data_IF_806874735266
#
_entry.id   IF_806874735266
#
_cell.length_a   1.000
_cell.length_b   1.000
_cell.length_c   1.000
_cell.angle_alpha   90.00
_cell.angle_beta   90.00
_cell.angle_gamma   90.00
#
_symmetry.space_group_name_H-M   'P 1'
#
loop_
_entity.id
_entity.type
_entity.pdbx_description
1 polymer ?
#
# COMPACT_ATOMS: atom_id res chain seq x y z
N UNK A 1 -36.47 -7.69 16.18
CA UNK A 1 -35.81 -9.17 15.07
C UNK A 1 -34.55 -8.75 15.93
N UNK A 2 -33.84 -10.33 16.18
CA UNK A 2 -32.71 -10.04 16.64
C UNK A 2 -31.20 -10.30 16.01
N UNK A 3 -30.93 -9.47 15.79
CA UNK A 3 -29.25 -9.77 14.93
C UNK A 3 -28.83 -10.88 15.43
N UNK A 4 -28.27 -11.88 14.49
CA UNK A 4 -27.77 -13.21 14.42
C UNK A 4 -26.09 -12.86 14.65
N UNK A 5 -25.84 -12.85 16.24
CA UNK A 5 -24.22 -12.93 15.91
C UNK A 5 -23.11 -13.81 15.13
N UNK A 6 -22.50 -13.28 14.17
CA UNK A 6 -21.59 -13.84 13.38
C UNK A 6 -20.34 -14.42 14.35
N UNK A 7 -19.91 -15.57 14.70
CA UNK A 7 -19.04 -15.76 15.53
C UNK A 7 -17.54 -15.94 14.81
N UNK A 8 -16.58 -14.93 14.28
CA UNK A 8 -15.61 -15.58 13.86
C UNK A 8 -14.34 -15.81 14.32
N UNK A 9 -14.26 -17.17 14.72
CA UNK A 9 -12.87 -17.83 15.28
C UNK A 9 -11.89 -18.10 13.84
N UNK A 10 -11.18 -17.28 13.91
CA UNK A 10 -9.76 -16.97 12.90
C UNK A 10 -8.63 -17.31 14.02
N UNK A 11 -7.98 -18.38 13.83
CA UNK A 11 -6.25 -18.46 14.83
C UNK A 11 -5.26 -17.25 14.46
N UNK A 12 -4.94 -17.61 14.84
CA UNK A 12 -3.98 -16.02 15.13
C UNK A 12 -2.46 -15.84 15.00
N UNK A 13 -1.67 -16.64 13.75
CA UNK A 13 -0.61 -16.78 13.38
C UNK A 13 -0.18 -16.49 11.89
N UNK A 14 -0.69 -15.37 11.33
CA UNK A 14 -0.52 -14.82 10.05
C UNK A 14 0.48 -13.83 10.42
N UNK A 15 1.62 -13.38 9.97
CA UNK A 15 2.44 -12.35 9.56
C UNK A 15 1.46 -11.86 8.49
N UNK A 16 1.99 -10.41 8.79
CA UNK A 16 0.80 -9.21 7.99
C UNK A 16 1.78 -8.80 7.29
N UNK A 17 1.25 -7.47 7.14
CA UNK A 17 1.98 -7.07 5.98
C UNK A 17 3.27 -6.32 6.46
N UNK A 18 4.80 -6.15 6.40
CA UNK A 18 5.63 -6.16 7.21
C UNK A 18 6.18 -6.50 8.16
N UNK A 19 5.84 -7.73 8.16
CA UNK A 19 6.06 -8.69 9.40
C UNK A 19 5.35 -8.13 10.96
N UNK A 20 4.01 -7.02 10.47
CA UNK A 20 3.37 -6.65 11.67
C UNK A 20 2.48 -7.42 11.68
N UNK A 21 1.91 -8.31 13.11
CA UNK A 21 0.96 -9.05 13.11
C UNK A 21 -0.44 -8.19 12.70
N UNK A 22 -1.22 -9.29 12.06
CA UNK A 22 -2.80 -8.61 12.26
C UNK A 22 -3.44 -7.86 13.43
N UNK A 23 -4.16 -6.91 12.94
CA UNK A 23 -4.92 -6.64 14.26
C UNK A 23 -6.10 -7.38 14.78
N UNK A 24 -6.54 -7.59 16.38
CA UNK A 24 -7.06 -8.50 16.67
C UNK A 24 -8.52 -7.89 17.55
N UNK A 25 -9.45 -7.52 17.08
CA UNK A 25 -10.84 -7.01 16.90
C UNK A 25 -11.46 -7.40 18.04
N UNK A 26 -11.72 -6.75 18.85
CA UNK A 26 -12.06 -6.81 20.09
C UNK A 26 -14.05 -6.68 20.01
N UNK A 27 -15.02 -7.24 21.11
CA UNK A 27 -16.38 -7.68 20.77
C UNK A 27 -16.83 -5.89 20.93
N UNK A 28 -17.75 -5.41 19.93
CA UNK A 28 -18.40 -4.23 20.37
C UNK A 28 -17.38 -2.71 20.23
N UNK A 29 -16.15 -3.24 19.37
CA UNK A 29 -14.90 -2.24 19.65
C UNK A 29 -15.20 -1.02 18.03
N UNK A 30 -15.47 0.08 18.45
CA UNK A 30 -15.72 1.20 17.96
C UNK A 30 -14.75 0.69 16.41
N UNK A 31 -15.13 1.21 15.13
CA UNK A 31 -14.66 1.38 13.83
C UNK A 31 -13.61 2.87 14.08
N UNK A 32 -12.35 2.51 13.82
CA UNK A 32 -11.48 3.53 13.33
C UNK A 32 -11.62 4.27 14.67
N UNK A 33 -11.14 3.56 15.89
CA UNK A 33 -10.85 4.06 16.88
C UNK A 33 -9.15 4.25 17.37
N UNK A 34 -8.90 4.73 18.55
CA UNK A 34 -7.23 5.42 18.57
C UNK A 34 -6.37 3.73 18.05
N UNK A 35 -6.78 2.87 19.14
CA UNK A 35 -5.52 1.89 18.54
C UNK A 35 -5.92 1.04 17.26
N UNK A 36 -7.18 0.82 16.75
CA UNK A 36 -6.69 0.98 14.76
C UNK A 36 -6.56 1.67 14.23
N UNK A 37 -6.19 3.05 14.84
CA UNK A 37 -5.13 3.98 13.33
C UNK A 37 -3.94 3.66 14.03
N UNK A 38 -3.64 3.39 14.99
CA UNK A 38 -2.50 3.26 15.82
C UNK A 38 -1.82 1.79 14.79
N UNK A 39 -2.52 1.06 14.79
CA UNK A 39 -2.07 -0.13 14.09
C UNK A 39 -1.63 0.33 12.60
N UNK A 40 -2.56 0.63 12.19
CA UNK A 40 -2.55 1.27 10.62
C UNK A 40 -1.54 2.22 10.29
N UNK A 41 -1.07 3.27 11.12
CA UNK A 41 -0.07 4.13 10.65
C UNK A 41 1.30 3.37 11.25
N UNK A 42 1.43 2.26 12.47
CA UNK A 42 2.65 1.16 11.97
C UNK A 42 3.20 0.75 10.82
N UNK A 43 1.90 0.16 10.17
CA UNK A 43 2.15 -0.24 8.96
C UNK A 43 2.58 0.83 8.09
N UNK A 44 1.90 1.86 7.47
CA UNK A 44 2.04 3.01 6.61
C UNK A 44 3.82 3.74 7.35
N UNK A 45 4.14 3.68 8.42
CA UNK A 45 5.53 3.97 8.80
C UNK A 45 6.60 3.29 8.23
N UNK A 46 6.17 1.45 8.71
CA UNK A 46 7.44 0.80 8.66
C UNK A 46 7.77 0.46 6.96
N UNK A 47 6.40 0.51 5.87
CA UNK A 47 6.25 0.53 4.83
C UNK A 47 7.34 1.42 3.97
N UNK A 48 6.40 2.69 4.60
CA UNK A 48 7.01 3.65 4.08
C UNK A 48 8.77 4.00 4.13
N UNK A 49 9.44 3.35 5.43
CA UNK A 49 10.78 3.21 5.38
C UNK A 49 11.56 2.31 4.73
N UNK A 50 10.75 1.08 4.56
CA UNK A 50 11.15 -0.02 3.62
C UNK A 50 11.14 0.35 2.05
N UNK A 51 10.72 1.07 1.30
CA UNK A 51 10.51 1.76 0.25
C UNK A 51 11.71 2.72 0.59
N UNK A 52 11.99 3.64 1.38
CA UNK A 52 12.73 5.11 0.87
C UNK A 52 14.19 3.87 1.52
N UNK A 53 14.56 2.97 1.54
CA UNK A 53 15.66 1.94 1.85
C UNK A 53 15.63 1.18 0.30
N UNK A 54 14.42 0.91 -0.25
CA UNK A 54 14.74 0.70 -1.66
C UNK A 54 14.86 1.05 -2.78
N UNK A 55 14.70 3.02 -2.48
CA UNK A 55 15.14 3.86 -3.43
C UNK A 55 16.83 4.48 -2.72
N UNK A 56 16.95 4.25 -2.04
CA UNK A 56 18.16 4.19 -1.80
C UNK A 56 19.47 3.25 -2.16
N UNK A 57 19.00 2.45 -1.93
CA UNK A 57 20.24 0.82 -2.55
C UNK A 57 20.00 1.12 -3.99
N UNK A 58 18.92 1.43 -4.82
CA UNK A 58 18.62 1.19 -5.97
C UNK A 58 19.66 2.77 -6.84
N UNK A 59 19.55 3.85 -5.60
CA UNK A 59 20.30 5.08 -6.32
C UNK A 59 21.78 4.70 -6.20
N UNK A 60 21.99 4.15 -4.79
CA UNK A 60 23.65 3.65 -4.81
C UNK A 60 23.98 2.85 -6.01
N UNK A 61 23.39 1.86 -6.36
CA UNK A 61 23.61 0.64 -7.24
C UNK A 61 23.55 1.40 -8.76
N UNK A 62 22.91 2.31 -9.40
CA UNK A 62 22.77 3.43 -10.31
C UNK A 62 24.00 4.10 -10.77
N UNK A 63 23.82 4.69 -9.26
CA UNK A 63 25.75 5.93 -9.09
C UNK A 63 27.28 5.06 -9.83
N UNK A 64 26.85 3.59 -8.90
CA UNK A 64 28.50 2.56 -9.05
C UNK A 64 28.54 1.99 -10.43
N UNK A 65 27.39 1.41 -10.95
CA UNK A 65 27.47 0.92 -12.58
C UNK A 65 27.71 2.15 -13.60
N UNK A 66 27.35 3.21 -13.04
CA UNK A 66 27.57 4.64 -14.13
C UNK A 66 29.07 4.61 -13.84
N UNK A 67 29.65 4.51 -12.87
CA UNK A 67 31.08 5.20 -12.74
C UNK A 67 31.90 3.92 -13.45
N UNK A 68 31.02 2.78 -13.97
CA UNK A 68 31.54 1.62 -14.77
C UNK A 68 31.90 1.79 -16.49
N UNK A 69 32.94 1.56 -16.93
CA UNK A 69 32.68 1.83 -18.32
C UNK A 69 31.88 0.56 -19.05
N UNK A 70 31.31 0.19 -19.35
CA UNK A 70 30.96 -1.07 -20.06
C UNK A 70 31.68 -1.19 -21.10
N UNK A 71 32.41 -2.33 -21.67
CA UNK A 71 32.55 -2.41 -23.09
C UNK A 71 31.52 -2.49 -24.48
N UNK A 72 31.80 -2.49 -25.14
CA UNK A 72 30.67 -1.85 -26.19
C UNK A 72 29.84 -3.20 -26.58
N UNK A 73 30.10 -3.95 -26.41
CA UNK A 73 29.40 -5.44 -26.06
C UNK A 73 27.95 -5.37 -25.19
N UNK A 74 28.26 -5.11 -24.15
CA UNK A 74 27.94 -4.95 -22.37
C UNK A 74 26.84 -3.67 -22.96
N UNK A 75 27.27 -2.71 -23.66
CA UNK A 75 26.20 -1.08 -23.39
C UNK A 75 25.32 -1.55 -23.29
N UNK A 76 24.90 -2.09 -24.40
CA UNK A 76 22.73 -2.38 -24.77
C UNK A 76 22.07 -2.77 -23.18
N UNK A 77 23.02 -3.81 -22.51
CA UNK A 77 22.50 -4.53 -21.51
C UNK A 77 21.99 -3.45 -20.58
N UNK A 78 23.29 -3.00 -19.84
CA UNK A 78 23.23 -1.92 -18.96
C UNK A 78 22.18 -0.81 -19.41
N UNK A 79 22.16 0.18 -20.59
CA UNK A 79 20.90 0.43 -21.00
C UNK A 79 19.74 0.61 -20.55
N UNK A 80 19.49 -1.00 -20.67
CA UNK A 80 18.31 -1.48 -20.62
C UNK A 80 18.07 -1.71 -19.05
N UNK A 81 19.23 -2.26 -18.85
CA UNK A 81 18.78 -2.35 -16.69
C UNK A 81 18.33 -0.96 -16.05
N UNK A 82 19.68 -0.08 -16.81
CA UNK A 82 19.23 1.39 -16.01
C UNK A 82 17.58 2.18 -16.12
N UNK A 83 17.09 1.42 -17.75
CA UNK A 83 15.68 1.86 -18.00
C UNK A 83 14.86 1.03 -16.99
N UNK A 84 14.84 0.13 -16.69
CA UNK A 84 14.22 -0.99 -15.82
C UNK A 84 14.13 -0.42 -14.58
N UNK A 85 15.29 0.18 -14.28
CA UNK A 85 15.45 0.43 -12.37
C UNK A 85 14.85 2.05 -12.04
N UNK A 86 15.05 2.85 -13.23
CA UNK A 86 14.30 4.56 -13.47
C UNK A 86 12.61 4.23 -13.21
N UNK A 87 12.21 3.06 -14.10
CA UNK A 87 10.62 3.08 -14.30
C UNK A 87 10.31 2.45 -12.26
N UNK A 88 11.03 1.61 -12.19
CA UNK A 88 10.64 0.78 -10.90
C UNK A 88 10.69 2.17 -9.31
N UNK A 89 11.88 2.76 -9.39
CA UNK A 89 12.16 4.23 -8.67
C UNK A 89 11.06 5.16 -8.93
N UNK A 90 10.59 5.28 -9.90
CA UNK A 90 9.65 6.25 -10.05
C UNK A 90 7.91 5.62 -9.59
N UNK A 91 8.05 4.68 -9.56
CA UNK A 91 6.92 3.69 -9.20
C UNK A 91 7.05 3.61 -7.27
N UNK A 92 7.55 3.55 -7.10
CA UNK A 92 8.29 3.42 -5.10
C UNK A 92 8.42 5.00 -5.30
N UNK A 93 8.73 5.94 -5.86
CA UNK A 93 8.33 7.00 -5.63
C UNK A 93 6.69 8.09 -5.23
N UNK A 94 6.25 7.24 -6.43
CA UNK A 94 4.71 7.54 -6.46
C UNK A 94 3.92 6.81 -5.68
N UNK A 95 4.34 5.61 -4.88
CA UNK A 95 3.91 4.69 -3.93
C UNK A 95 4.18 5.34 -2.38
N UNK A 96 5.44 6.06 -2.04
CA UNK A 96 6.04 6.61 -0.93
C UNK A 96 4.47 7.78 -0.85
N UNK A 97 4.56 8.75 -1.93
CA UNK A 97 3.71 9.74 -1.39
C UNK A 97 2.29 9.44 -1.18
N UNK A 98 1.80 8.28 -2.00
CA UNK A 98 0.40 7.63 -1.46
C UNK A 98 0.58 7.37 0.00
N UNK A 99 1.50 6.89 0.45
CA UNK A 99 1.63 7.17 2.02
C UNK A 99 1.77 7.76 2.67
N UNK A 100 2.29 8.88 2.73
CA UNK A 100 2.09 10.38 2.99
C UNK A 100 1.02 10.75 2.85
N UNK A 101 0.04 10.46 1.77
CA UNK A 101 -1.08 11.01 2.29
C UNK A 101 -1.76 10.53 2.86
N UNK A 102 -2.17 9.10 2.67
CA UNK A 102 -2.58 8.02 3.77
C UNK A 102 -2.38 8.64 5.35
N UNK A 103 -1.28 8.88 5.66
CA UNK A 103 -0.71 9.08 6.81
C UNK A 103 -1.03 10.99 7.09
N UNK A 104 -1.56 11.41 6.31
CA UNK A 104 -2.32 13.04 6.42
C UNK A 104 -3.54 12.25 7.14
N UNK A 105 -4.33 11.75 6.15
CA UNK A 105 -5.87 11.22 6.32
C UNK A 105 -6.23 10.23 7.88
N UNK A 106 -4.68 10.09 8.13
CA UNK A 106 -4.72 9.75 9.78
C UNK A 106 -4.82 10.60 10.90
N UNK A 107 -3.98 11.66 10.47
CA UNK A 107 -3.88 13.06 11.45
C UNK A 107 -5.34 13.47 11.17
N UNK A 108 -6.35 14.00 10.27
CA UNK A 108 -7.53 14.35 9.90
C UNK A 108 -8.27 13.86 9.82
N UNK A 109 -8.73 12.50 10.64
CA UNK A 109 -9.53 11.82 11.39
C UNK A 109 -10.28 11.08 9.75
N UNK A 110 -10.19 11.33 9.23
CA UNK A 110 -10.39 11.19 7.73
C UNK A 110 -10.05 10.40 6.89
N UNK A 111 -10.35 8.76 7.83
CA UNK A 111 -9.10 7.71 7.21
C UNK A 111 -10.39 6.55 7.35
N UNK A 112 -10.59 5.68 7.03
CA UNK A 112 -11.12 4.25 6.79
C UNK A 112 -12.62 4.41 5.63
N UNK A 113 -12.83 5.50 5.31
CA UNK A 113 -14.30 5.38 4.60
C UNK A 113 -13.87 5.91 3.14
N UNK A 114 -14.90 4.71 2.35
CA UNK A 114 -14.78 4.99 0.93
C UNK A 114 -14.77 6.61 0.09
N UNK A 115 -14.45 6.81 -0.53
CA UNK A 115 -14.27 8.74 -1.14
C UNK A 115 -15.32 8.50 -2.18
N UNK A 116 -15.95 7.61 -2.74
CA UNK A 116 -16.91 7.47 -3.68
C UNK A 116 -18.25 7.25 -2.90
N UNK A 117 -18.62 6.83 -1.64
CA UNK A 117 -19.59 6.04 -1.05
C UNK A 117 -20.04 6.48 0.28
N UNK A 118 -19.02 7.12 0.65
CA UNK A 118 -18.99 7.54 2.44
C UNK A 118 -19.07 6.05 3.47
N UNK A 119 -18.93 5.07 2.34
CA UNK A 119 -18.94 3.62 3.43
C UNK A 119 -17.56 3.34 3.73
N UNK A 120 -17.85 2.36 5.16
CA UNK A 120 -16.16 2.17 6.03
C UNK A 120 -15.80 1.15 4.56
N UNK A 121 -14.42 0.91 4.93
CA UNK A 121 -13.22 -0.03 4.24
C UNK A 121 -13.24 -1.16 5.25
N UNK A 122 -13.39 -2.48 4.98
CA UNK A 122 -12.81 -3.24 5.95
C UNK A 122 -11.70 -3.11 6.43
N UNK A 123 -11.86 -3.24 7.66
CA UNK A 123 -10.26 -3.24 8.82
C UNK A 123 -9.02 -4.03 7.52
N UNK A 124 -9.36 -5.65 7.78
CA UNK A 124 -8.58 -6.58 7.01
C UNK A 124 -8.13 -5.86 5.70
N UNK A 125 -9.00 -4.99 4.66
CA UNK A 125 -8.03 -4.27 3.37
C UNK A 125 -7.14 -3.23 3.60
N UNK A 126 -7.42 -2.56 4.45
CA UNK A 126 -6.49 -1.45 4.76
C UNK A 126 -5.22 -2.05 5.62
N UNK A 127 -5.34 -2.91 6.58
CA UNK A 127 -4.46 -4.50 6.86
C UNK A 127 -3.23 -4.44 5.47
N UNK A 128 -4.00 -4.89 4.63
CA UNK A 128 -3.36 -5.95 3.43
C UNK A 128 -3.15 -4.60 1.94
N UNK A 129 -3.82 -3.23 2.57
CA UNK A 129 -3.78 -2.47 1.35
C UNK A 129 -4.20 -0.73 2.02
N UNK A 130 -3.00 -0.53 3.02
CA UNK A 130 -3.44 0.45 3.65
C UNK A 130 -3.36 2.48 3.30
N UNK A 131 -3.36 1.81 1.55
CA UNK A 131 -3.40 3.42 0.68
C UNK A 131 -4.97 2.87 0.31
N UNK A 132 -5.47 1.99 0.33
CA UNK A 132 -6.86 2.27 -0.45
C UNK A 132 -7.44 2.86 0.04
N UNK A 133 -8.77 3.96 -1.28
CA UNK A 133 -9.28 4.74 -0.50
C UNK A 133 -11.08 4.41 -1.15
N UNK A 134 -11.07 3.74 -1.91
CA UNK A 134 -12.83 3.04 -2.25
C UNK A 134 -12.28 1.65 -1.32
N UNK A 135 -13.96 1.33 -1.48
CA UNK A 135 -14.75 0.06 -1.07
C UNK A 135 -14.06 -0.92 -1.89
N UNK A 136 -14.35 -1.84 -1.94
CA UNK A 136 -14.13 -3.08 -2.76
C UNK A 136 -15.16 -2.48 -4.18
N UNK A 137 -16.48 -2.21 -3.99
CA UNK A 137 -17.42 -2.24 -4.77
C UNK A 137 -17.35 -1.09 -5.73
N UNK A 138 -17.06 -0.43 -5.35
CA UNK A 138 -16.82 0.83 -5.66
C UNK A 138 -15.27 0.56 -6.44
N UNK A 139 -14.30 0.04 -6.25
CA UNK A 139 -13.28 0.02 -6.80
C UNK A 139 -13.43 -1.05 -7.89
N UNK A 140 -14.04 -2.40 -7.51
CA UNK A 140 -14.63 -2.72 -8.51
C UNK A 140 -15.07 -2.48 -9.70
N UNK A 141 -16.59 -1.78 -9.27
CA UNK A 141 -16.98 -0.72 -10.73
C UNK A 141 -16.06 0.16 -11.15
N UNK A 142 -14.93 0.86 -10.48
CA UNK A 142 -14.41 1.51 -11.39
C UNK A 142 -13.09 0.75 -12.64
N UNK A 143 -12.61 -0.45 -12.14
CA UNK A 143 -11.29 -1.22 -12.98
C UNK A 143 -12.33 -1.95 -14.12
N UNK A 144 -14.12 -1.92 -14.04
CA UNK A 144 -15.19 -2.49 -15.11
C UNK A 144 -15.23 -1.15 -16.08
N UNK A 145 -15.14 -0.22 -15.79
CA UNK A 145 -15.16 0.90 -16.16
C UNK A 145 -13.93 1.21 -17.20
N UNK A 146 -12.98 1.15 -16.39
CA UNK A 146 -11.35 1.73 -16.97
C UNK A 146 -11.20 0.78 -18.20
N UNK A 147 -11.91 -0.36 -17.95
CA UNK A 147 -11.64 -1.59 -18.98
C UNK A 147 -12.56 -1.59 -20.51
N UNK A 148 -13.39 -1.05 -20.16
CA UNK A 148 -14.66 -1.04 -21.17
C UNK A 148 -14.23 0.68 -21.77
N UNK A 149 -13.43 1.56 -21.53
CA UNK A 149 -12.53 2.87 -22.16
C UNK A 149 -11.86 2.53 -22.94
N UNK A 150 -11.09 1.28 -22.57
CA UNK A 150 -9.28 1.01 -23.18
C UNK A 150 -10.34 0.46 -24.82
N UNK A 151 -11.25 -0.23 -24.58
CA UNK A 151 -11.44 -1.19 -25.52
C UNK A 151 -12.29 -0.23 -26.16
N UNK A 152 -12.05 1.08 -26.55
CA UNK A 152 -13.31 2.01 -27.20
C UNK A 152 -11.53 2.89 -28.35
#
# INVERSE_FOLDING_TARGET
>A
MPAQSVKSKFKSDATGNMGIPFYQETEGEEYMNEKQLAHIEKILLAWRQSLMEEVDRTVSHMKDEAANFPDPSDRASQEEEFSLELRTRDRERKLIKKIEDALERLRDADFGYCEACGIEIGLRRLEARPTATLCIDCKTLSEIKERQNQGS
#
